data_IF_576538098061
#
_entry.id   IF_576538098061
#
_cell.length_a   1.000
_cell.length_b   1.000
_cell.length_c   1.000
_cell.angle_alpha   90.00
_cell.angle_beta   90.00
_cell.angle_gamma   90.00
#
_symmetry.space_group_name_H-M   'P 1'
#
loop_
_entity.id
_entity.type
_entity.pdbx_description
1 polymer ?
#
# COMPACT_ATOMS: atom_id res chain seq x y z
N UNK A 1 18.20 -20.30 37.65
CA UNK A 1 17.65 -19.51 36.34
C UNK A 1 18.29 -17.87 36.35
N UNK A 2 18.84 -17.60 35.17
CA UNK A 2 19.15 -16.79 34.42
C UNK A 2 18.55 -15.92 33.10
N UNK A 3 17.61 -15.25 33.03
CA UNK A 3 16.72 -14.84 31.90
C UNK A 3 17.76 -13.87 31.50
N UNK A 4 18.91 -14.02 30.63
CA UNK A 4 19.77 -12.92 29.70
C UNK A 4 18.67 -12.86 28.69
N UNK A 5 17.62 -11.84 28.15
CA UNK A 5 17.35 -11.56 26.98
C UNK A 5 17.97 -10.60 26.36
N UNK A 6 19.21 -10.93 25.57
CA UNK A 6 20.19 -9.90 24.58
C UNK A 6 20.12 -9.98 23.63
N UNK A 7 20.43 -8.98 23.27
CA UNK A 7 20.56 -8.29 21.30
C UNK A 7 19.25 -7.56 20.89
N UNK A 8 19.46 -6.46 21.06
CA UNK A 8 19.56 -6.01 19.69
C UNK A 8 18.87 -5.56 18.20
N UNK A 9 18.57 -4.18 18.48
CA UNK A 9 18.62 -3.00 17.44
C UNK A 9 16.86 -3.00 16.56
N UNK A 10 16.26 -1.89 17.24
CA UNK A 10 15.00 -1.57 15.97
C UNK A 10 15.60 -1.32 14.60
N UNK A 11 15.72 -2.50 13.86
CA UNK A 11 15.50 -2.67 12.46
C UNK A 11 14.33 -2.70 11.80
N UNK A 12 13.34 -1.76 12.28
CA UNK A 12 12.01 -1.73 11.47
C UNK A 12 12.00 -0.27 10.51
N UNK A 13 13.29 0.44 10.42
CA UNK A 13 13.54 1.03 9.95
C UNK A 13 14.18 1.06 8.44
N UNK A 14 14.47 0.24 7.66
CA UNK A 14 15.54 0.01 6.88
C UNK A 14 14.39 -0.71 5.66
N UNK A 15 13.10 -1.37 5.94
CA UNK A 15 12.50 -2.48 4.88
C UNK A 15 11.29 -1.52 4.55
N UNK A 16 11.10 -0.35 4.33
CA UNK A 16 9.99 0.47 3.61
C UNK A 16 10.84 1.03 2.60
N UNK A 17 11.41 -0.12 1.53
CA UNK A 17 12.68 0.78 0.11
C UNK A 17 11.28 0.75 -0.47
N UNK A 18 11.23 2.37 -0.59
CA UNK A 18 10.20 3.15 -1.74
C UNK A 18 11.04 2.03 -2.90
N UNK A 19 10.35 0.92 -3.36
CA UNK A 19 10.82 0.31 -4.68
C UNK A 19 10.80 1.85 -5.67
N UNK A 20 11.92 1.85 -6.09
CA UNK A 20 12.24 3.49 -7.37
C UNK A 20 10.59 4.08 -7.72
N UNK A 21 11.09 5.37 -6.86
CA UNK A 21 11.34 6.97 -8.07
C UNK A 21 12.35 6.65 -9.64
N UNK A 22 11.54 6.00 -10.55
CA UNK A 22 12.51 6.11 -11.53
C UNK A 22 11.96 6.50 -12.63
N UNK A 23 11.86 7.33 -13.24
CA UNK A 23 11.19 7.78 -14.72
C UNK A 23 12.18 7.70 -15.82
N UNK A 24 12.24 6.05 -16.18
CA UNK A 24 12.82 5.72 -17.36
C UNK A 24 11.87 5.73 -18.13
N UNK A 25 11.97 6.85 -19.02
CA UNK A 25 10.89 6.74 -20.23
C UNK A 25 12.04 6.15 -21.29
N UNK A 26 11.55 5.11 -21.46
CA UNK A 26 11.97 3.73 -22.51
C UNK A 26 11.15 3.50 -22.93
N UNK A 27 11.27 3.99 -25.06
CA UNK A 27 10.19 3.39 -25.86
C UNK A 27 9.75 2.00 -25.72
N UNK A 28 8.55 1.87 -25.75
CA UNK A 28 8.31 0.43 -26.53
C UNK A 28 6.75 0.19 -26.73
N UNK A 29 6.26 0.33 -27.68
CA UNK A 29 4.83 0.37 -27.98
C UNK A 29 3.78 -0.57 -27.70
N UNK A 30 3.65 -1.20 -26.32
CA UNK A 30 2.78 -2.14 -26.05
C UNK A 30 1.74 -1.14 -24.84
N UNK A 31 0.53 -1.06 -25.35
CA UNK A 31 -0.44 -0.54 -24.81
C UNK A 31 -0.25 -0.40 -23.20
N UNK A 32 0.67 0.84 -22.67
CA UNK A 32 0.32 1.23 -21.06
C UNK A 32 -0.88 0.62 -20.90
N UNK A 33 -1.09 -0.36 -19.47
CA UNK A 33 -1.75 -0.15 -18.27
C UNK A 33 -2.37 1.23 -18.34
N UNK A 34 -3.22 1.42 -18.41
CA UNK A 34 -4.18 2.80 -18.11
C UNK A 34 -4.23 3.35 -17.09
N UNK A 35 -3.45 2.44 -15.94
CA UNK A 35 -4.11 3.01 -14.63
C UNK A 35 -3.14 2.07 -14.28
N UNK A 36 -1.95 2.67 -13.30
CA UNK A 36 -0.99 2.22 -13.10
C UNK A 36 -1.03 1.15 -11.57
N UNK A 37 -0.44 0.12 -11.34
CA UNK A 37 -0.28 -0.22 -9.60
C UNK A 37 0.13 0.80 -8.75
N UNK A 38 -0.99 0.84 -7.88
CA UNK A 38 -0.76 2.10 -6.43
C UNK A 38 0.15 1.17 -5.57
N UNK A 39 1.13 2.48 -5.09
CA UNK A 39 2.14 2.31 -4.05
C UNK A 39 1.57 2.05 -2.94
N UNK A 40 0.49 1.75 -2.29
CA UNK A 40 -0.40 1.55 -1.53
C UNK A 40 -0.48 -0.01 -1.07
N UNK A 41 -0.21 -0.57 0.07
CA UNK A 41 -0.56 -2.34 -0.22
C UNK A 41 -1.90 -1.92 0.58
N UNK A 42 -2.46 -3.45 0.44
CA UNK A 42 -3.96 -3.43 0.74
C UNK A 42 -4.24 -2.95 2.33
N UNK A 43 -3.13 -3.51 3.20
CA UNK A 43 -3.60 -2.73 4.31
C UNK A 43 -3.15 -0.64 4.81
N UNK A 44 -2.91 -0.38 3.73
CA UNK A 44 -2.80 1.14 4.08
C UNK A 44 -4.21 1.21 3.34
N UNK A 45 -4.32 0.78 2.37
CA UNK A 45 -5.73 1.29 1.66
C UNK A 45 -7.17 0.85 2.39
N UNK A 46 -7.37 0.05 3.51
CA UNK A 46 -8.29 -0.44 3.81
C UNK A 46 -8.21 0.64 5.24
N UNK A 47 -6.82 0.99 5.79
CA UNK A 47 -7.21 2.00 7.14
C UNK A 47 -7.27 2.97 6.30
N UNK A 48 -6.54 3.60 5.42
CA UNK A 48 -7.57 4.96 4.48
C UNK A 48 -9.18 4.94 4.28
N UNK A 49 -9.86 3.78 4.02
CA UNK A 49 -10.90 3.48 3.37
C UNK A 49 -11.51 3.46 5.40
N UNK A 50 -11.43 2.92 6.31
CA UNK A 50 -11.85 2.98 7.82
C UNK A 50 -11.32 4.20 8.09
N UNK A 51 -10.52 5.00 7.67
CA UNK A 51 -10.57 6.40 8.29
C UNK A 51 -11.33 7.23 7.79
N UNK A 52 -11.58 7.18 6.37
CA UNK A 52 -13.04 7.76 5.86
C UNK A 52 -14.15 7.66 6.13
N UNK A 53 -14.55 6.84 7.15
CA UNK A 53 -15.70 5.92 7.41
C UNK A 53 -16.34 6.50 8.64
N UNK A 54 -17.64 6.88 9.42
CA UNK A 54 -17.29 7.57 10.52
C UNK A 54 -17.29 6.78 12.05
N UNK A 55 -17.70 5.74 11.29
CA UNK A 55 -17.58 4.63 12.20
C UNK A 55 -16.33 3.98 12.87
N UNK A 56 -15.34 3.94 11.81
CA UNK A 56 -14.17 3.50 11.84
C UNK A 56 -13.93 1.76 11.26
N UNK A 57 -15.05 1.56 10.93
CA UNK A 57 -15.36 0.06 10.30
C UNK A 57 -16.79 0.43 8.86
N UNK A 58 -16.39 -0.15 7.86
CA UNK A 58 -17.01 -0.47 6.83
C UNK A 58 -17.57 -1.88 6.43
N UNK A 59 -18.32 -2.40 5.54
CA UNK A 59 -18.30 -3.32 4.64
C UNK A 59 -16.98 -3.69 3.72
N UNK A 60 -17.21 -4.40 3.07
CA UNK A 60 -15.82 -5.21 2.11
C UNK A 60 -16.17 -4.31 0.84
N UNK A 61 -17.81 -4.40 0.78
CA UNK A 61 -18.18 -3.53 -0.34
C UNK A 61 -17.74 -2.51 -0.57
N UNK A 62 -17.90 -1.44 0.58
CA UNK A 62 -17.91 -0.10 0.60
C UNK A 62 -15.78 0.21 0.75
N UNK A 63 -15.36 -0.84 1.09
CA UNK A 63 -13.49 -0.98 1.27
C UNK A 63 -13.25 -0.85 -0.54
N UNK A 64 -13.94 -1.90 -1.23
CA UNK A 64 -13.60 -2.00 -2.86
C UNK A 64 -14.08 -0.98 -3.47
N UNK A 65 -15.32 -0.46 -2.98
CA UNK A 65 -15.92 0.85 -3.58
C UNK A 65 -14.97 2.06 -3.73
N UNK A 66 -14.15 2.44 -2.51
CA UNK A 66 -13.04 3.70 -1.85
C UNK A 66 -11.95 3.36 -2.50
N UNK A 67 -11.37 1.83 -2.87
CA UNK A 67 -10.50 1.19 -3.44
C UNK A 67 -10.72 1.85 -5.21
N UNK A 68 -11.69 1.21 -5.66
CA UNK A 68 -11.94 1.58 -7.20
C UNK A 68 -11.90 2.92 -7.74
N UNK A 69 -12.82 3.92 -6.65
CA UNK A 69 -12.68 5.32 -7.28
C UNK A 69 -11.82 6.33 -7.25
N UNK A 70 -10.94 5.63 -5.88
CA UNK A 70 -9.60 6.32 -5.58
C UNK A 70 -8.42 6.02 -6.75
N UNK A 71 -8.59 4.76 -6.51
CA UNK A 71 -7.21 3.77 -7.71
C UNK A 71 -8.05 3.12 -8.76
N UNK A 72 -8.35 3.50 -9.84
CA UNK A 72 -8.89 3.11 -11.14
C UNK A 72 -8.20 1.60 -11.36
N UNK A 73 -6.87 1.70 -10.52
CA UNK A 73 -6.39 0.31 -11.07
C UNK A 73 -7.34 -1.24 -10.47
N UNK A 74 -8.13 -1.05 -9.82
CA UNK A 74 -9.04 -1.76 -8.94
C UNK A 74 -10.05 -2.00 -10.22
N UNK A 75 -10.36 -1.42 -10.71
CA UNK A 75 -11.85 -1.45 -11.55
C UNK A 75 -11.26 -2.59 -12.77
#
# INVERSE_FOLDING_TARGET
>A
FPGEYSSGGLELSSRYSYQNLSPQTGRDGSVQPQYPKPIYSYSILIFMALRNSRTGSLPVSEIYSFMTEHFPYFK
#
